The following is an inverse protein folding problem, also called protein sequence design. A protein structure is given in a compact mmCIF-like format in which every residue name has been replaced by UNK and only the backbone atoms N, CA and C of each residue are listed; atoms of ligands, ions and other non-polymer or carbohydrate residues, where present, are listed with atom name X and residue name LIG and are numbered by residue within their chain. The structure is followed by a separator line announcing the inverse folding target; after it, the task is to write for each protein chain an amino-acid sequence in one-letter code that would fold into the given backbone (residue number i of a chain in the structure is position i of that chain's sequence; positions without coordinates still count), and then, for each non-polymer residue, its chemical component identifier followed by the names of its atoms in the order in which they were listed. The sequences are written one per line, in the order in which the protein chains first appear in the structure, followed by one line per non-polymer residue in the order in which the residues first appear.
data_IF_077960620203
#
_entry.id   IF_077960620203
#
_cell.length_a   1.000
_cell.length_b   1.000
_cell.length_c   1.000
_cell.angle_alpha   90.00
_cell.angle_beta   90.00
_cell.angle_gamma   90.00
#
_symmetry.space_group_name_H-M   'P 1'
#
loop_
_entity.id
_entity.type
_entity.pdbx_description
1 polymer ?
#
# COMPACT_ATOMS: atom_id res chain seq x y z
N UNK A 1 -4.93 -10.95 0.25
CA UNK A 1 -4.89 -9.98 1.49
C UNK A 1 -3.34 -9.75 1.66
N UNK A 2 -2.12 -10.28 1.44
CA UNK A 2 -1.06 -9.69 1.04
C UNK A 2 -0.58 -8.76 0.20
N UNK A 3 -1.27 -7.97 -0.59
CA UNK A 3 -1.26 -6.82 -1.47
C UNK A 3 -2.06 -5.76 -0.49
N UNK A 4 -2.78 -5.86 0.43
CA UNK A 4 -2.59 -4.75 0.99
C UNK A 4 -2.05 -4.56 2.47
N UNK A 5 -1.03 -5.22 2.41
CA UNK A 5 0.33 -5.36 2.99
C UNK A 5 1.48 -5.01 3.06
N UNK A 6 1.60 -4.56 1.82
CA UNK A 6 3.05 -3.95 1.36
C UNK A 6 2.71 -2.23 0.84
N UNK A 7 3.80 -1.47 0.34
CA UNK A 7 3.89 -0.61 0.26
C UNK A 7 3.74 0.00 -0.73
N UNK A 8 3.79 -1.00 -1.98
CA UNK A 8 3.90 -0.56 -3.62
C UNK A 8 3.73 -1.89 -3.87
N UNK A 9 2.88 -1.65 -5.17
CA UNK A 9 1.89 -2.49 -5.65
C UNK A 9 2.19 -2.24 -7.14
N UNK A 10 2.60 -3.09 -7.63
CA UNK A 10 2.52 -3.34 -9.67
C UNK A 10 1.95 -4.89 -10.24
N UNK A 11 1.58 -4.53 -10.80
CA UNK A 11 0.57 -5.01 -11.54
C UNK A 11 0.60 -5.55 -12.74
N UNK A 12 0.40 -6.89 -13.29
CA UNK A 12 0.15 -6.75 -14.62
C UNK A 12 -0.86 -6.40 -15.48
N UNK A 13 -0.73 -6.04 -16.56
CA UNK A 13 -2.04 -5.53 -17.83
C UNK A 13 -3.26 -6.49 -17.80
N UNK A 14 -2.45 -7.95 -17.21
CA UNK A 14 -3.84 -9.01 -17.30
C UNK A 14 -4.51 -8.87 -16.03
N UNK A 15 -3.93 -8.50 -15.09
CA UNK A 15 -4.49 -8.59 -13.80
C UNK A 15 -5.88 -8.63 -13.81
N UNK A 16 -6.65 -9.35 -13.02
CA UNK A 16 -7.87 -9.73 -12.31
C UNK A 16 -8.27 -9.71 -10.68
N UNK A 17 -8.68 -8.64 -9.60
CA UNK A 17 -8.23 -9.09 -8.90
C UNK A 17 -9.69 -8.34 -7.97
N UNK A 18 -10.04 -9.13 -6.74
CA UNK A 18 -11.13 -8.92 -5.82
C UNK A 18 -11.43 -9.17 -4.54
N UNK A 19 -12.33 -9.20 -4.13
CA UNK A 19 -12.49 -10.00 -3.10
C UNK A 19 -13.81 -10.94 -2.70
N UNK A 20 -13.75 -11.80 -3.31
CA UNK A 20 -15.23 -12.56 -3.52
C UNK A 20 -15.47 -13.12 -2.16
N UNK A 21 -15.05 -13.45 -1.21
CA UNK A 21 -15.35 -14.11 0.38
C UNK A 21 -17.02 -14.44 0.38
N UNK A 22 -17.63 -13.10 0.30
CA UNK A 22 -18.92 -13.04 0.57
C UNK A 22 -19.89 -14.21 -0.45
N UNK A 23 -19.26 -14.28 -1.66
CA UNK A 23 -20.06 -15.39 -2.37
C UNK A 23 -19.77 -16.99 -1.89
N UNK A 24 -18.97 -17.44 -1.02
CA UNK A 24 -19.02 -18.55 -0.31
C UNK A 24 -19.17 -18.38 1.18
N UNK A 25 -19.92 -17.54 1.88
CA UNK A 25 -20.40 -17.48 2.84
C UNK A 25 -19.59 -16.59 3.95
N UNK A 26 -18.27 -16.72 3.51
CA UNK A 26 -17.25 -16.56 4.56
C UNK A 26 -17.00 -15.04 4.73
N UNK A 27 -16.21 -14.60 5.56
CA UNK A 27 -16.17 -12.78 5.80
C UNK A 27 -14.14 -12.81 5.51
N UNK A 28 -13.93 -12.17 4.90
CA UNK A 28 -12.52 -11.84 3.70
C UNK A 28 -11.66 -11.40 5.59
N UNK A 29 -11.65 -11.88 6.46
CA UNK A 29 -10.58 -11.24 7.78
C UNK A 29 -10.78 -10.22 8.00
N UNK A 30 -9.63 -9.99 8.17
CA UNK A 30 -9.21 -7.97 8.36
C UNK A 30 -9.15 -7.35 6.66
N UNK A 31 -9.66 -7.66 5.57
CA UNK A 31 -9.93 -7.34 4.25
C UNK A 31 -10.71 -6.15 4.54
N UNK A 32 -11.53 -5.99 4.79
CA UNK A 32 -13.03 -4.54 4.71
C UNK A 32 -12.22 -3.45 5.64
N UNK A 33 -11.30 -4.13 6.53
CA UNK A 33 -11.02 -2.71 6.93
C UNK A 33 -9.65 -2.24 6.46
N UNK A 34 -8.56 -3.16 5.96
CA UNK A 34 -7.74 -2.60 5.02
C UNK A 34 -7.59 -1.79 3.55
N UNK A 35 -8.63 -2.53 3.18
CA UNK A 35 -9.34 -2.39 1.86
C UNK A 35 -9.81 -1.00 2.10
N UNK A 36 -10.45 -0.57 2.70
CA UNK A 36 -11.34 0.54 3.05
C UNK A 36 -10.38 1.55 3.08
N UNK A 37 -9.16 1.37 3.86
CA UNK A 37 -8.76 3.22 3.77
C UNK A 37 -7.46 2.56 3.09
N UNK A 38 -7.61 2.00 2.13
CA UNK A 38 -6.60 1.92 0.66
C UNK A 38 -7.13 2.89 -0.42
N UNK A 39 -8.37 2.21 -0.29
CA UNK A 39 -9.30 2.56 -1.79
C UNK A 39 -10.87 3.32 -1.34
N UNK A 40 -10.90 3.08 -0.19
CA UNK A 40 -11.84 4.43 -0.17
C UNK A 40 -13.42 3.48 0.53
N UNK A 41 -14.15 4.02 1.43
CA UNK A 41 -15.54 3.19 1.74
C UNK A 41 -16.35 2.63 0.54
N UNK A 42 -16.38 3.28 -0.43
CA UNK A 42 -17.43 3.34 -1.66
C UNK A 42 -16.44 1.84 -2.78
N UNK A 43 -15.74 2.08 -3.19
CA UNK A 43 -14.78 1.13 -3.89
C UNK A 43 -14.71 -0.56 -3.22
N UNK A 44 -14.45 -0.32 -1.89
CA UNK A 44 -14.25 -1.13 -0.62
C UNK A 44 -15.69 -2.09 -0.58
N UNK A 45 -16.75 -1.41 -0.48
CA UNK A 45 -18.27 -1.93 -0.75
C UNK A 45 -18.08 -2.59 -1.93
N UNK A 46 -18.21 -1.94 -3.17
CA UNK A 46 -18.31 -2.87 -4.11
C UNK A 46 -17.39 -4.15 -4.03
N UNK A 47 -16.39 -4.11 -3.75
CA UNK A 47 -15.72 -5.55 -4.05
C UNK A 47 -15.56 -6.03 -3.03
N UNK A 48 -15.94 -5.95 -1.69
CA UNK A 48 -16.34 -6.06 0.09
C UNK A 48 -17.82 -7.41 -0.49
N UNK A 49 -18.96 -6.10 -0.80
CA UNK A 49 -20.00 -6.79 -0.82
C UNK A 49 -20.33 -7.37 -2.19
N UNK A 50 -20.62 -7.06 -3.21
CA UNK A 50 -20.68 -7.34 -4.39
C UNK A 50 -20.07 -8.31 -4.68
N UNK A 51 -18.52 -8.67 -4.18
CA UNK A 51 -17.59 -9.37 -4.51
C UNK A 51 -17.04 -9.63 -6.01
N UNK A 52 -17.14 -8.00 -6.18
CA UNK A 52 -16.52 -7.87 -7.50
C UNK A 52 -15.31 -8.12 -8.04
N UNK A 53 -14.72 -8.72 -9.13
CA UNK A 53 -13.24 -8.81 -9.37
C UNK A 53 -13.23 -7.08 -10.84
N UNK A 54 -11.88 -6.81 -10.58
CA UNK A 54 -11.75 -5.41 -11.43
C UNK A 54 -10.47 -5.75 -12.20
N UNK A 55 -10.42 -5.37 -13.40
CA UNK A 55 -8.67 -5.73 -14.19
C UNK A 55 -8.15 -4.66 -13.41
N UNK A 56 -6.92 -4.80 -14.00
CA UNK A 56 -5.41 -3.67 -13.88
C UNK A 56 -5.70 -2.25 -13.77
N UNK A 57 -6.38 -1.92 -14.68
CA UNK A 57 -6.70 -0.45 -15.04
C UNK A 57 -8.11 0.16 -13.78
N UNK A 58 -8.94 -0.77 -13.89
CA UNK A 58 -9.76 -0.30 -12.32
C UNK A 58 -9.34 -0.48 -11.43
N UNK A 59 -8.15 -1.51 -10.87
CA UNK A 59 -7.27 -1.37 -9.74
C UNK A 59 -6.67 -0.15 -9.65
N UNK A 60 -5.70 -0.03 -10.62
CA UNK A 60 -4.93 1.72 -10.60
C UNK A 60 -5.60 2.38 -10.53
N UNK A 61 -7.11 2.56 -10.96
CA UNK A 61 -7.89 4.27 -10.78
C UNK A 61 -8.28 4.62 -9.37
N UNK A 62 -8.82 3.11 -8.83
CA UNK A 62 -8.87 3.24 -7.74
C UNK A 62 -7.96 3.15 -6.28
N UNK A 63 -6.56 2.90 -6.80
CA UNK A 63 -5.89 2.74 -5.52
C UNK A 63 -5.34 1.55 -5.21
N UNK A 64 -5.95 0.74 -5.91
CA UNK A 64 -5.23 -1.08 -5.24
C UNK A 64 -4.14 -1.26 -5.88
N UNK A 65 -3.75 -0.57 -6.50
CA UNK A 65 -2.85 -0.89 -7.21
C UNK A 65 -1.79 0.37 -7.95
N UNK A 66 -0.41 1.05 -7.22
CA UNK A 66 0.26 1.82 -7.46
C UNK A 66 0.74 2.09 -8.97
N UNK A 67 1.04 0.90 -10.01
CA UNK A 67 1.38 0.84 -11.33
C UNK A 67 0.90 -0.26 -11.74
N UNK A 68 0.90 -0.44 -13.17
CA UNK A 68 0.69 -1.25 -14.52
C UNK A 68 1.21 -1.43 -15.32
N UNK A 69 2.00 -2.78 -15.80
CA UNK A 69 2.75 -3.03 -16.45
C UNK A 69 2.45 -3.82 -17.75
N UNK A 70 3.09 -4.10 -18.60
CA UNK A 70 3.07 -5.12 -19.44
C UNK A 70 3.17 -6.67 -18.70
N UNK A 71 2.73 -7.54 -19.13
CA UNK A 71 3.33 -9.17 -18.50
C UNK A 71 4.59 -9.40 -18.55
N UNK A 72 5.24 -9.26 -19.17
CA UNK A 72 6.67 -9.61 -19.68
C UNK A 72 7.47 -8.56 -19.14
N UNK A 73 6.87 -7.72 -18.63
CA UNK A 73 7.93 -6.95 -17.95
C UNK A 73 7.89 -6.67 -16.55
N UNK A 74 6.84 -7.37 -15.98
CA UNK A 74 6.40 -7.34 -14.62
C UNK A 74 7.88 -7.64 -13.60
N UNK A 75 8.42 -8.81 -13.91
CA UNK A 75 9.77 -9.15 -12.95
C UNK A 75 10.52 -7.61 -12.98
N UNK A 76 11.08 -7.34 -14.43
CA UNK A 76 12.04 -6.13 -14.54
C UNK A 76 12.02 -4.90 -13.69
N UNK A 77 10.58 -4.62 -14.09
CA UNK A 77 9.61 -3.41 -13.24
C UNK A 77 9.69 -3.32 -12.09
N UNK A 78 9.45 -4.62 -11.10
CA UNK A 78 9.23 -4.53 -9.95
C UNK A 78 10.75 -4.35 -9.23
N UNK A 79 12.14 -5.12 -9.91
CA UNK A 79 13.26 -5.25 -9.52
C UNK A 79 13.96 -3.78 -9.87
N UNK A 80 13.31 -2.94 -10.42
CA UNK A 80 14.47 -1.38 -10.10
C UNK A 80 13.38 -0.90 -9.64
N UNK A 81 11.95 -1.24 -9.27
CA UNK A 81 11.64 -0.22 -8.22
C UNK A 81 11.95 -0.83 -6.86
N UNK A 82 12.92 -2.00 -6.85
CA UNK A 82 13.12 -2.34 -5.52
C UNK A 82 14.92 -1.21 -5.24
N UNK A 83 15.51 -1.96 -6.41
CA UNK A 83 16.94 -0.90 -6.73
C UNK A 83 16.67 0.71 -6.13
N UNK A 84 15.78 1.38 -6.76
CA UNK A 84 15.68 2.62 -6.73
C UNK A 84 15.47 2.77 -5.01
N UNK A 85 14.49 2.04 -4.55
CA UNK A 85 14.08 2.21 -2.90
C UNK A 85 15.58 1.53 -2.27
N UNK A 86 15.88 0.26 -2.86
CA UNK A 86 17.51 0.23 -1.79
C UNK A 86 18.42 1.27 -1.82
N UNK A 87 18.68 2.91 -3.36
CA UNK A 87 19.47 3.04 -3.07
C UNK A 87 19.19 4.33 -1.89
N UNK A 88 18.39 4.63 -1.22
CA UNK A 88 17.75 5.44 -0.20
C UNK A 88 18.01 5.16 1.15
N UNK A 89 18.06 6.33 1.85
CA UNK A 89 18.81 6.44 3.21
C UNK A 89 17.20 5.09 3.95
N UNK A 90 18.23 3.84 4.48
CA UNK A 90 17.52 3.11 5.08
C UNK A 90 16.06 3.44 6.44
N UNK A 91 17.03 4.02 6.75
CA UNK A 91 16.61 4.80 8.56
C UNK A 91 15.13 5.77 7.85
N UNK A 92 15.57 6.50 7.19
CA UNK A 92 14.60 7.84 6.77
C UNK A 92 13.77 6.93 6.07
N UNK A 93 13.29 6.15 5.08
CA UNK A 93 12.13 5.55 4.50
C UNK A 93 12.02 4.74 6.19
N UNK A 94 12.31 4.00 7.42
CA UNK A 94 11.84 3.36 8.39
C UNK A 94 11.26 4.32 9.10
N UNK A 95 11.85 5.56 9.23
CA UNK A 95 11.57 6.28 10.21
C UNK A 95 10.07 7.02 9.36
N UNK A 96 9.86 7.31 7.72
CA UNK A 96 8.85 7.57 7.33
C UNK A 96 7.60 6.49 7.36
N UNK A 97 7.94 5.48 7.28
CA UNK A 97 7.20 4.26 7.18
C UNK A 97 6.37 4.10 8.79
N UNK A 98 7.60 4.33 9.89
CA UNK A 98 6.43 4.54 10.73
C UNK A 98 5.80 5.50 11.13
N UNK A 99 6.23 6.75 10.61
CA UNK A 99 4.83 7.92 10.89
C UNK A 99 3.83 8.02 10.04
N UNK A 100 4.06 7.56 8.52
CA UNK A 100 2.70 7.07 8.17
C UNK A 100 1.97 5.90 9.01
N UNK A 101 2.49 4.84 9.69
CA UNK A 101 1.63 4.19 10.60
C UNK A 101 0.89 5.06 11.39
N UNK A 102 1.24 5.79 12.32
CA UNK A 102 0.81 6.37 13.64
C UNK A 102 -0.02 7.82 13.14
N UNK A 103 0.27 8.57 12.12
CA UNK A 103 -0.55 9.28 11.83
C UNK A 103 -2.02 9.59 11.84
N UNK A 104 -2.63 8.45 11.78
CA UNK A 104 -4.54 8.61 11.63
C UNK A 104 -4.75 8.90 13.14
N UNK A 105 -3.85 8.18 14.41
CA UNK A 105 -3.96 7.66 15.41
C UNK A 105 -3.31 9.35 16.22
N UNK A 106 -2.97 10.49 15.55
CA UNK A 106 -2.65 11.42 16.43
C UNK A 106 -3.21 13.02 15.88
N UNK A 107 -3.05 13.67 16.87
CA UNK A 107 -3.27 15.09 16.33
C UNK A 107 -1.95 15.56 16.12
N UNK A 108 -2.47 17.36 15.39
CA UNK A 108 -0.95 17.89 14.62
C UNK A 108 0.30 18.19 15.73
N UNK A 109 0.09 18.23 16.98
CA UNK A 109 1.05 18.48 17.98
C UNK A 109 1.90 17.38 18.36
N UNK A 110 1.20 16.27 18.48
CA UNK A 110 1.58 15.33 18.31
C UNK A 110 2.06 14.54 17.30
N UNK A 111 1.52 14.86 16.07
CA UNK A 111 2.53 14.64 14.96
C UNK A 111 3.76 15.15 14.51
N UNK A 112 3.77 16.59 15.03
CA UNK A 112 5.19 17.54 15.23
C UNK A 112 6.03 17.05 16.20
N UNK A 113 5.42 16.27 17.20
CA UNK A 113 6.97 16.01 17.92
C UNK A 113 7.41 14.42 17.58
N UNK A 114 6.37 13.66 17.11
CA UNK A 114 7.53 12.37 16.48
C UNK A 114 7.90 12.49 15.23
N UNK A 115 7.66 13.71 14.70
CA UNK A 115 8.52 13.65 13.21
C UNK A 115 9.74 14.64 13.67
N UNK A 116 9.99 15.22 15.30
CA UNK A 116 11.16 16.24 15.06
C UNK A 116 12.01 15.24 15.83
N UNK A 117 11.57 14.21 16.78
CA UNK A 117 12.19 13.48 16.99
C UNK A 117 12.75 12.00 16.00
N UNK A 118 12.06 11.75 15.14
CA UNK A 118 12.37 10.98 13.95
C UNK A 118 13.50 11.53 13.11
N UNK A 119 13.43 12.87 13.06
CA UNK A 119 14.10 13.53 12.41
C UNK A 119 15.47 13.80 12.52
N UNK A 120 15.77 14.02 14.06
CA UNK A 120 17.03 14.02 14.89
C UNK A 120 17.56 12.39 14.31
N UNK A 121 16.74 11.72 14.72
CA UNK A 121 17.24 10.13 14.46
C UNK A 121 18.01 9.90 13.02
N UNK A 122 17.28 10.45 12.24
CA UNK A 122 17.70 10.33 10.33
C UNK A 122 19.49 11.46 10.81
N UNK A 123 19.51 12.29 11.65
CA UNK A 123 20.49 13.63 11.12
C UNK A 123 21.54 12.80 12.15
N UNK A 124 21.34 12.01 13.34
CA UNK A 124 22.54 11.82 13.91
C UNK A 124 23.50 10.72 13.47
N UNK A 125 23.01 9.79 13.12
CA UNK A 125 24.02 8.67 11.87
C UNK A 125 23.68 9.01 10.44
N UNK A 126 24.51 9.37 9.74
CA UNK A 126 23.90 8.88 8.88
C UNK A 126 24.33 7.40 7.92
N UNK A 127 22.95 7.37 7.38
CA UNK A 127 23.46 5.51 6.67
C UNK A 127 24.63 5.92 5.87
N UNK A 128 25.21 4.82 5.82
CA UNK A 128 26.47 4.01 5.22
C UNK A 128 25.90 3.60 3.83
#
# INVERSE_FOLDING_TARGET
MLTLAVDYRIAADNLAIGLGAVRHGILPGSGPKRLAGAVGSLAARRLCLFGEYVDASDAHRMGLVDRVVALATLEDEARAAAERVAGFSTRALRECKRLLALAPDLDDAGYEQEYLAAQARCLAEPDR
#
